data_IF_436393514059
#
_entry.id   IF_436393514059
#
_cell.length_a   1.000
_cell.length_b   1.000
_cell.length_c   1.000
_cell.angle_alpha   90.00
_cell.angle_beta   90.00
_cell.angle_gamma   90.00
#
_symmetry.space_group_name_H-M   'P 1'
#
loop_
_entity.id
_entity.type
_entity.pdbx_description
1 polymer ?
#
# COMPACT_ATOMS: atom_id res chain seq x y z
N UNK A 1 -20.48 -13.93 14.36
CA UNK A 1 -20.69 -15.42 13.66
C UNK A 1 -19.62 -15.87 13.41
N UNK A 2 -18.71 -16.97 13.77
CA UNK A 2 -17.50 -16.66 13.10
C UNK A 2 -17.39 -18.31 12.48
N UNK A 3 -17.79 -18.34 10.84
CA UNK A 3 -17.65 -19.43 11.04
C UNK A 3 -16.11 -20.15 10.25
N UNK A 4 -16.14 -21.35 10.80
CA UNK A 4 -14.59 -22.22 11.00
C UNK A 4 -15.12 -23.23 9.51
N UNK A 5 -14.08 -23.43 8.61
CA UNK A 5 -14.11 -24.55 7.53
C UNK A 5 -12.79 -25.25 7.63
N UNK A 6 -12.96 -26.61 7.81
CA UNK A 6 -11.81 -27.64 7.06
C UNK A 6 -11.39 -27.52 5.90
N UNK A 7 -10.15 -27.35 6.06
CA UNK A 7 -9.48 -27.27 4.96
C UNK A 7 -9.88 -28.38 3.52
N UNK A 8 -10.68 -29.44 4.10
CA UNK A 8 -10.95 -30.72 3.06
C UNK A 8 -12.51 -30.19 2.96
N UNK A 9 -13.20 -29.03 3.26
CA UNK A 9 -14.49 -28.71 2.88
C UNK A 9 -14.84 -28.07 1.18
N UNK A 10 -15.57 -29.20 0.92
CA UNK A 10 -15.90 -28.91 -0.62
C UNK A 10 -16.47 -27.33 -0.64
N UNK A 11 -15.76 -26.63 -2.04
CA UNK A 11 -16.61 -25.38 -2.15
C UNK A 11 -18.10 -24.99 -2.80
N UNK A 12 -18.99 -26.25 -2.92
CA UNK A 12 -20.56 -26.26 -2.85
C UNK A 12 -20.72 -26.01 -1.00
N UNK A 13 -20.42 -26.90 -0.27
CA UNK A 13 -21.06 -26.47 1.14
C UNK A 13 -19.87 -25.62 2.31
N UNK A 14 -19.07 -24.64 1.24
CA UNK A 14 -18.54 -23.34 1.30
C UNK A 14 -19.25 -22.13 1.28
N UNK A 15 -19.92 -21.99 -0.51
CA UNK A 15 -20.97 -21.51 -1.11
C UNK A 15 -22.06 -21.37 0.21
N UNK A 16 -22.74 -22.34 0.59
CA UNK A 16 -23.74 -22.27 1.23
C UNK A 16 -24.31 -21.51 2.66
N UNK A 17 -22.88 -22.08 3.09
CA UNK A 17 -22.70 -21.36 4.41
C UNK A 17 -22.40 -19.94 4.51
N UNK A 18 -21.16 -19.22 3.36
CA UNK A 18 -20.75 -17.98 3.24
C UNK A 18 -22.00 -16.98 3.29
N UNK A 19 -22.69 -16.39 4.11
CA UNK A 19 -23.28 -14.84 4.23
C UNK A 19 -23.06 -14.27 3.48
N UNK A 20 -23.34 -13.98 2.05
CA UNK A 20 -22.70 -12.39 1.79
C UNK A 20 -23.39 -11.24 2.80
N UNK A 21 -21.76 -10.33 3.38
CA UNK A 21 -22.53 -9.43 4.55
C UNK A 21 -21.26 -8.67 3.83
N UNK A 22 -21.15 -7.36 4.15
CA UNK A 22 -21.21 -5.63 3.72
C UNK A 22 -19.03 -5.82 5.00
N UNK A 23 -19.71 -6.76 6.04
CA UNK A 23 -18.63 -6.24 7.51
C UNK A 23 -18.22 -8.07 7.72
N UNK A 24 -18.47 -8.81 6.85
CA UNK A 24 -17.83 -10.22 7.10
C UNK A 24 -16.32 -10.42 6.37
N UNK A 25 -15.73 -10.58 7.09
CA UNK A 25 -14.12 -10.97 7.14
C UNK A 25 -14.02 -12.36 6.84
N UNK A 26 -13.44 -12.77 5.96
CA UNK A 26 -13.26 -14.55 6.16
C UNK A 26 -11.85 -14.61 6.40
N UNK A 27 -11.24 -15.07 7.17
CA UNK A 27 -10.14 -15.91 7.31
C UNK A 27 -9.72 -16.96 6.88
N UNK A 28 -8.76 -16.90 5.98
CA UNK A 28 -7.98 -18.06 4.84
C UNK A 28 -6.72 -18.41 5.70
N UNK A 29 -6.27 -19.53 6.50
CA UNK A 29 -5.18 -19.82 7.16
C UNK A 29 -4.77 -21.03 5.57
N UNK A 30 -3.18 -20.64 5.34
CA UNK A 30 -2.54 -21.26 4.15
C UNK A 30 -1.47 -21.68 4.98
N UNK A 31 -1.36 -22.93 5.38
CA UNK A 31 -0.31 -23.95 5.67
C UNK A 31 0.03 -24.66 4.72
N UNK A 32 1.16 -25.10 4.35
CA UNK A 32 1.87 -26.00 3.20
C UNK A 32 1.86 -25.32 1.97
N UNK A 33 2.41 -24.31 1.17
CA UNK A 33 2.00 -24.44 -0.68
C UNK A 33 2.80 -25.33 -0.94
N UNK A 34 2.32 -26.49 -1.72
CA UNK A 34 2.52 -27.03 -2.46
C UNK A 34 2.26 -26.56 -3.75
N UNK A 35 2.46 -26.75 -5.21
CA UNK A 35 2.23 -26.28 -6.67
C UNK A 35 1.45 -26.75 -7.09
N UNK A 36 0.95 -28.36 -6.68
CA UNK A 36 0.03 -29.72 -6.96
C UNK A 36 -1.01 -28.67 -6.93
N UNK A 37 -1.39 -27.81 -5.31
CA UNK A 37 -2.56 -27.60 -4.97
C UNK A 37 -3.00 -26.64 -5.51
N UNK A 38 -2.30 -25.82 -6.05
CA UNK A 38 -2.44 -24.83 -6.48
C UNK A 38 -3.75 -23.95 -7.12
N UNK A 39 -4.45 -25.25 -8.50
CA UNK A 39 -5.40 -24.85 -8.97
C UNK A 39 -6.96 -24.93 -7.82
N UNK A 40 -7.17 -25.76 -7.04
CA UNK A 40 -8.37 -25.58 -6.00
C UNK A 40 -8.31 -24.71 -5.33
N UNK A 41 -7.09 -24.53 -4.78
CA UNK A 41 -6.65 -23.18 -3.95
C UNK A 41 -7.48 -21.53 -4.70
N UNK A 42 -6.83 -21.94 -5.22
CA UNK A 42 -7.10 -20.18 -6.48
C UNK A 42 -8.44 -20.08 -6.90
N UNK A 43 -9.48 -21.27 -7.06
CA UNK A 43 -10.58 -21.52 -6.91
C UNK A 43 -11.59 -21.01 -5.70
N UNK A 44 -11.04 -21.60 -4.93
CA UNK A 44 -11.50 -20.96 -3.15
C UNK A 44 -11.34 -19.73 -2.94
N UNK A 45 -10.09 -19.08 -3.37
CA UNK A 45 -9.89 -17.46 -3.23
C UNK A 45 -10.62 -16.91 -4.04
N UNK A 46 -10.67 -17.21 -5.12
CA UNK A 46 -11.82 -16.10 -5.78
C UNK A 46 -13.34 -16.38 -5.24
N UNK A 47 -13.48 -17.40 -4.95
CA UNK A 47 -15.25 -17.77 -4.21
C UNK A 47 -15.55 -17.29 -2.86
N UNK A 48 -14.40 -16.83 -2.45
CA UNK A 48 -14.38 -16.46 -0.86
C UNK A 48 -14.15 -15.06 -1.27
N UNK A 49 -13.58 -14.29 -2.19
CA UNK A 49 -13.36 -13.01 -2.60
C UNK A 49 -14.53 -12.07 -2.97
N UNK A 50 -15.80 -13.60 -3.91
CA UNK A 50 -16.76 -12.39 -4.44
C UNK A 50 -17.66 -12.96 -3.74
N UNK A 51 -17.90 -13.13 -2.56
CA UNK A 51 -18.41 -13.21 -0.90
C UNK A 51 -18.55 -12.47 -0.08
N UNK A 52 -17.07 -12.27 0.46
CA UNK A 52 -16.47 -11.96 1.75
C UNK A 52 -15.22 -10.87 1.62
N UNK A 53 -14.80 -10.45 2.29
CA UNK A 53 -13.31 -9.63 2.50
C UNK A 53 -12.35 -10.73 2.96
N UNK A 54 -11.75 -10.94 2.05
CA UNK A 54 -10.77 -11.77 2.44
C UNK A 54 -9.22 -11.60 3.31
N UNK A 55 -9.38 -11.83 4.18
CA UNK A 55 -7.66 -12.09 4.89
C UNK A 55 -6.76 -13.41 5.02
N UNK A 56 -6.09 -13.36 4.22
CA UNK A 56 -5.22 -14.41 4.18
C UNK A 56 -3.71 -14.50 5.61
N UNK A 57 -3.31 -15.78 6.33
CA UNK A 57 -2.88 -16.07 6.90
C UNK A 57 -1.82 -16.89 6.35
N UNK A 58 -0.29 -16.95 6.72
CA UNK A 58 0.93 -17.51 6.04
C UNK A 58 1.94 -17.41 6.83
N UNK A 59 2.48 -18.22 7.78
CA UNK A 59 3.20 -18.35 8.91
C UNK A 59 4.61 -18.22 7.95
N UNK A 60 4.87 -18.82 7.21
CA UNK A 60 5.90 -19.36 6.01
C UNK A 60 5.85 -18.50 4.57
N UNK A 61 5.56 -17.20 4.73
CA UNK A 61 5.58 -16.68 3.38
C UNK A 61 7.08 -17.09 2.23
N UNK A 62 6.82 -18.09 1.78
CA UNK A 62 7.84 -18.02 0.49
C UNK A 62 7.43 -17.50 -1.01
N UNK A 63 8.79 -17.47 -1.70
CA UNK A 63 8.20 -16.71 -2.84
C UNK A 63 7.69 -17.33 -3.90
N UNK A 64 7.41 -18.56 -3.87
CA UNK A 64 6.14 -19.28 -4.50
C UNK A 64 4.89 -18.90 -4.00
N UNK A 65 5.09 -18.79 -2.68
CA UNK A 65 3.23 -18.32 -2.00
C UNK A 65 3.00 -17.04 -2.65
N UNK A 66 4.31 -16.40 -2.34
CA UNK A 66 3.81 -14.76 -2.63
C UNK A 66 3.44 -14.38 -4.03
N UNK A 67 3.91 -15.17 -5.05
CA UNK A 67 3.98 -15.17 -6.44
C UNK A 67 2.26 -15.55 -6.72
N UNK A 68 2.05 -16.44 -6.70
CA UNK A 68 0.64 -17.16 -5.89
C UNK A 68 -0.37 -16.34 -5.43
N UNK A 69 -0.53 -15.80 -4.43
CA UNK A 69 -1.11 -15.05 -3.92
C UNK A 69 -1.31 -13.42 -4.74
N UNK A 70 0.00 -12.91 -5.25
CA UNK A 70 -0.47 -11.82 -5.95
C UNK A 70 -1.16 -12.00 -7.71
N UNK A 71 -0.96 -13.41 -7.92
CA UNK A 71 -1.66 -13.77 -8.75
C UNK A 71 -3.42 -14.13 -8.95
N UNK A 72 -3.59 -14.63 -7.40
CA UNK A 72 -4.78 -14.24 -7.41
C UNK A 72 -5.69 -13.10 -6.86
N UNK A 73 -4.66 -11.80 -6.87
CA UNK A 73 -4.98 -10.58 -6.39
C UNK A 73 -5.42 -10.51 -5.00
N UNK A 74 -4.87 -11.13 -4.41
CA UNK A 74 -4.54 -10.73 -2.63
C UNK A 74 -4.44 -9.81 -2.19
N UNK A 75 -4.72 -8.63 -1.38
CA UNK A 75 -3.96 -7.34 -0.87
C UNK A 75 -3.93 -7.63 0.73
N UNK A 76 -4.09 -8.57 1.17
CA UNK A 76 -4.56 -8.67 2.61
C UNK A 76 -3.83 -10.14 2.92
N UNK A 77 -2.40 -10.18 3.91
CA UNK A 77 -1.76 -11.52 4.05
C UNK A 77 -0.94 -10.68 5.65
N UNK A 78 -1.25 -12.06 6.85
CA UNK A 78 -1.00 -11.28 7.64
C UNK A 78 0.23 -12.59 7.80
N UNK A 79 1.53 -12.26 8.56
CA UNK A 79 2.41 -13.65 8.17
C UNK A 79 3.17 -13.69 9.83
N UNK A 80 1.84 -13.17 10.49
CA UNK A 80 2.08 -13.22 12.21
C UNK A 80 0.75 -13.99 13.02
N UNK A 81 0.86 -14.89 13.79
CA UNK A 81 -0.50 -16.04 13.85
C UNK A 81 -0.82 -15.29 15.65
N UNK A 82 -0.41 -14.48 16.06
CA UNK A 82 -0.87 -13.56 17.12
C UNK A 82 -2.77 -13.53 17.46
N UNK A 83 -3.11 -14.13 17.68
CA UNK A 83 -4.78 -13.71 17.59
C UNK A 83 -4.92 -12.23 18.30
N UNK A 84 -4.34 -11.56 19.16
CA UNK A 84 -4.42 -9.82 19.32
C UNK A 84 -4.13 -9.30 18.43
N UNK A 85 -2.85 -9.12 17.50
CA UNK A 85 -2.76 -8.55 16.47
C UNK A 85 -3.94 -9.04 15.68
N UNK A 86 -4.38 -10.52 15.01
CA UNK A 86 -5.73 -10.59 13.98
C UNK A 86 -6.80 -9.68 14.64
N UNK A 87 -7.27 -9.36 15.91
CA UNK A 87 -8.25 -8.87 16.25
C UNK A 87 -8.39 -7.20 15.85
N UNK A 88 -6.95 -6.94 16.81
CA UNK A 88 -6.38 -5.72 16.39
C UNK A 88 -6.50 -4.81 14.69
N UNK A 89 -6.21 -5.84 14.07
CA UNK A 89 -6.10 -5.29 12.48
C UNK A 89 -7.80 -5.70 11.96
N UNK A 90 -8.43 -6.48 12.43
CA UNK A 90 -9.91 -6.76 11.62
C UNK A 90 -10.54 -5.23 12.42
N UNK A 91 -10.24 -5.42 13.23
CA UNK A 91 -10.92 -4.05 14.04
C UNK A 91 -10.25 -2.65 13.32
N UNK A 92 -9.18 -2.21 13.06
CA UNK A 92 -8.85 -1.51 12.30
C UNK A 92 -8.99 -1.15 10.91
N UNK A 93 -9.47 -2.40 10.25
CA UNK A 93 -10.36 -2.40 8.62
C UNK A 93 -11.75 -2.15 8.92
N UNK A 94 -11.99 -1.58 9.67
CA UNK A 94 -13.55 -1.33 9.69
C UNK A 94 -13.47 -0.01 10.11
N UNK A 95 -12.28 0.41 10.62
CA UNK A 95 -12.15 2.06 11.03
C UNK A 95 -12.18 2.78 9.05
N UNK A 96 -12.86 3.60 8.67
CA UNK A 96 -12.80 4.43 7.37
C UNK A 96 -11.45 5.12 7.67
N UNK A 97 -10.79 5.21 6.79
CA UNK A 97 -9.44 6.49 7.15
C UNK A 97 -10.19 7.63 6.70
N UNK A 98 -9.67 8.35 7.25
CA UNK A 98 -9.58 9.67 6.57
C UNK A 98 -8.90 10.11 5.26
N UNK A 99 -10.11 11.01 4.04
CA UNK A 99 -10.02 11.21 3.10
C UNK A 99 -9.21 11.75 2.70
N UNK A 100 -7.99 11.59 2.32
CA UNK A 100 -6.16 12.45 2.25
C UNK A 100 -7.07 13.30 0.37
N UNK A 101 -5.91 14.16 0.48
CA UNK A 101 -5.51 14.89 -0.71
C UNK A 101 -5.07 14.46 -2.15
N UNK A 102 -5.68 14.41 -3.12
CA UNK A 102 -4.70 13.49 -3.79
C UNK A 102 -5.46 12.00 -4.57
N UNK A 103 -5.00 12.04 -5.87
CA UNK A 103 -5.82 11.12 -6.46
C UNK A 103 -4.90 10.61 -7.26
N UNK A 104 -5.00 8.84 -7.43
CA UNK A 104 -4.36 8.13 -8.31
C UNK A 104 -5.45 7.88 -9.40
N UNK A 105 -4.75 7.97 -10.85
CA UNK A 105 -4.89 7.89 -11.77
C UNK A 105 -4.65 6.72 -12.89
N UNK A 106 -5.32 5.38 -12.62
CA UNK A 106 -4.93 4.30 -13.20
C UNK A 106 -5.24 3.89 -14.46
N UNK A 107 -4.75 3.43 -15.87
CA UNK A 107 -4.52 3.08 -16.60
C UNK A 107 -4.12 1.25 -16.49
N UNK A 108 -5.27 0.39 -16.29
CA UNK A 108 -5.23 -1.30 -16.60
C UNK A 108 -7.01 -1.38 -17.23
N UNK A 109 -6.77 -2.56 -17.54
CA UNK A 109 -7.16 -3.72 -17.99
C UNK A 109 -7.74 -4.52 -17.22
N UNK A 110 -6.43 -5.33 -16.23
CA UNK A 110 -6.85 -6.32 -15.17
C UNK A 110 -7.42 -5.73 -13.85
N UNK A 111 -8.78 -6.52 -13.64
CA UNK A 111 -9.51 -6.26 -13.01
C UNK A 111 -8.55 -6.71 -11.57
N UNK A 112 -7.94 -7.83 -11.12
CA UNK A 112 -6.94 -8.35 -10.28
C UNK A 112 -5.77 -7.31 -9.75
N UNK A 113 -5.42 -6.55 -10.74
CA UNK A 113 -4.59 -5.79 -10.42
C UNK A 113 -5.57 -4.30 -10.11
N UNK A 114 -6.97 -3.71 -10.29
CA UNK A 114 -7.46 -3.00 -10.35
C UNK A 114 -7.76 -2.74 -9.05
N UNK A 115 -8.22 -4.39 -8.14
CA UNK A 115 -8.35 -4.63 -6.63
C UNK A 115 -7.50 -4.42 -6.09
N UNK A 116 -6.11 -4.87 -6.09
CA UNK A 116 -4.69 -4.73 -5.63
C UNK A 116 -4.26 -2.85 -5.39
N UNK A 117 -4.76 -2.15 -6.21
CA UNK A 117 -3.93 -0.98 -6.31
C UNK A 117 -5.41 -0.08 -5.31
N UNK A 118 -6.79 -0.58 -5.47
CA UNK A 118 -7.87 0.31 -4.75
C UNK A 118 -7.58 -0.11 -3.70
N UNK A 119 -7.43 -1.20 -2.74
CA UNK A 119 -7.16 -1.87 -1.45
C UNK A 119 -5.59 -1.68 -1.21
N UNK A 120 -4.57 -1.40 -1.67
CA UNK A 120 -3.61 -0.13 -1.58
C UNK A 120 -4.00 1.07 -1.08
N UNK A 121 -4.10 1.68 -1.79
CA UNK A 121 -4.40 3.07 -1.97
C UNK A 121 -5.45 3.50 -1.29
N UNK A 122 -6.32 2.94 -1.29
CA UNK A 122 -7.53 3.43 -0.59
C UNK A 122 -7.56 3.22 1.34
N UNK A 123 -6.99 2.38 1.37
CA UNK A 123 -6.24 2.07 2.69
C UNK A 123 -5.69 3.19 3.29
N UNK A 124 -4.98 3.91 2.33
CA UNK A 124 -4.37 5.15 3.36
C UNK A 124 -4.72 6.55 2.68
N UNK A 125 -6.23 6.52 2.40
CA UNK A 125 -7.15 7.59 2.44
C UNK A 125 -7.15 8.06 1.45
N UNK A 126 -6.66 7.67 0.22
CA UNK A 126 -6.52 8.49 -1.04
C UNK A 126 -7.89 7.60 -2.18
N UNK A 127 -7.75 8.59 -3.35
CA UNK A 127 -9.07 8.32 -3.68
C UNK A 127 -8.18 7.51 -5.37
N UNK A 128 -9.07 6.94 -5.73
CA UNK A 128 -8.53 5.80 -7.13
C UNK A 128 -9.69 6.11 -8.13
N UNK A 129 -9.00 6.59 -9.60
CA UNK A 129 -10.23 6.47 -10.39
C UNK A 129 -9.03 5.67 -11.52
N UNK A 130 -10.03 4.83 -11.98
CA UNK A 130 -9.42 3.63 -13.01
C UNK A 130 -10.47 4.19 -14.73
N UNK A 131 -9.14 4.51 -15.17
CA UNK A 131 -9.34 4.62 -17.02
C UNK A 131 -9.10 3.52 -17.64
N UNK A 132 -10.06 3.56 -19.07
CA UNK A 132 -9.55 2.61 -19.61
C UNK A 132 -9.17 3.12 -21.29
N UNK A 133 -9.02 4.10 -21.40
CA UNK A 133 -8.34 4.61 -22.51
C UNK A 133 -7.70 5.69 -22.24
N UNK A 134 -6.50 6.17 -23.44
CA UNK A 134 -5.46 7.23 -23.21
C UNK A 134 -6.31 8.66 -23.13
N UNK A 135 -7.29 8.62 -24.00
CA UNK A 135 -8.12 9.85 -23.97
C UNK A 135 -8.76 10.33 -22.94
N UNK A 136 -9.57 8.99 -21.91
CA UNK A 136 -9.93 9.64 -20.43
C UNK A 136 -8.55 9.84 -19.85
N UNK A 137 -7.99 8.86 -19.96
CA UNK A 137 -6.34 9.35 -18.74
C UNK A 137 -6.25 11.04 -18.73
N UNK A 138 -5.83 11.46 -20.29
CA UNK A 138 -6.15 13.08 -20.55
C UNK A 138 -7.09 13.88 -20.14
N UNK A 139 -7.93 13.46 -19.65
CA UNK A 139 -8.96 14.28 -19.55
C UNK A 139 -9.22 14.64 -18.18
N UNK A 140 -8.64 13.40 -17.35
CA UNK A 140 -8.72 13.69 -15.92
C UNK A 140 -7.17 14.16 -15.69
N UNK A 141 -6.44 13.70 -16.37
CA UNK A 141 -5.29 14.77 -16.00
C UNK A 141 -4.93 16.21 -16.29
N UNK A 142 -5.60 16.52 -16.96
CA UNK A 142 -6.35 18.41 -17.29
C UNK A 142 -7.04 18.65 -15.67
N UNK A 143 -7.54 17.85 -14.96
CA UNK A 143 -8.17 18.33 -13.29
C UNK A 143 -6.98 19.04 -12.35
N UNK A 144 -6.98 20.42 -11.92
CA UNK A 144 -5.50 20.42 -11.01
C UNK A 144 -5.72 20.04 -9.71
N UNK A 145 -6.31 18.50 -9.20
CA UNK A 145 -6.02 18.34 -8.54
C UNK A 145 -4.24 17.60 -8.37
N UNK A 146 -4.12 16.89 -7.28
CA UNK A 146 -2.85 16.34 -7.03
C UNK A 146 -2.93 14.93 -7.56
N UNK A 147 -2.43 14.62 -8.99
CA UNK A 147 -2.76 13.41 -9.51
C UNK A 147 -1.35 12.92 -9.34
N UNK A 148 -1.19 11.77 -9.43
CA UNK A 148 -0.14 10.71 -9.88
C UNK A 148 -0.93 9.39 -10.39
N UNK A 149 -0.35 8.94 -11.41
CA UNK A 149 -0.41 8.17 -12.70
C UNK A 149 0.01 7.15 -12.71
N UNK A 150 -0.48 5.82 -13.01
CA UNK A 150 -0.09 4.86 -13.12
C UNK A 150 -0.59 3.66 -14.73
N UNK A 151 0.49 3.52 -14.99
CA UNK A 151 0.21 3.30 -16.35
C UNK A 151 0.66 2.16 -16.48
N UNK A 152 -0.44 0.90 -16.75
CA UNK A 152 -0.16 -0.29 -17.45
C UNK A 152 -0.03 -0.36 -18.99
N UNK A 153 1.35 -0.30 -19.42
CA UNK A 153 1.80 -0.89 -20.87
C UNK A 153 1.47 -1.52 -21.46
N UNK A 154 1.15 -2.64 -20.98
CA UNK A 154 0.24 -4.13 -21.51
C UNK A 154 -1.18 -3.77 -21.92
N UNK A 155 -1.86 -2.71 -21.76
CA UNK A 155 -2.94 -2.62 -21.23
C UNK A 155 -3.69 -2.17 -22.71
N UNK A 156 -4.98 -2.83 -23.76
CA UNK A 156 -5.54 -2.88 -24.49
C UNK A 156 -5.73 -1.07 -24.78
N UNK A 157 -6.28 -0.58 -24.09
CA UNK A 157 -6.68 0.18 -24.16
C UNK A 157 -5.70 1.66 -24.57
N UNK A 158 -4.33 1.30 -24.48
CA UNK A 158 -3.49 1.97 -23.87
C UNK A 158 -2.86 2.44 -25.54
N UNK A 159 -3.08 3.52 -25.88
CA UNK A 159 -2.49 4.15 -27.45
C UNK A 159 -0.72 4.74 -27.09
N UNK A 160 0.06 4.37 -27.06
CA UNK A 160 1.63 4.43 -26.90
C UNK A 160 2.10 5.59 -27.05
N UNK A 161 2.09 5.65 -28.69
CA UNK A 161 2.27 6.49 -29.48
C UNK A 161 1.52 7.99 -29.46
N UNK A 162 0.32 7.86 -29.72
CA UNK A 162 -0.91 8.55 -28.92
C UNK A 162 -0.36 9.64 -27.64
N UNK A 163 -0.27 8.86 -26.75
CA UNK A 163 0.14 9.32 -25.53
C UNK A 163 0.94 10.60 -25.47
N UNK A 164 2.37 9.49 -25.80
CA UNK A 164 3.99 10.08 -26.10
C UNK A 164 3.56 11.11 -26.48
N UNK A 165 3.05 11.39 -28.54
CA UNK A 165 2.39 12.74 -29.40
C UNK A 165 2.08 13.58 -28.42
N UNK A 166 0.85 13.41 -27.30
CA UNK A 166 0.16 14.34 -26.92
C UNK A 166 0.80 14.46 -25.66
N UNK A 167 1.15 14.03 -25.20
CA UNK A 167 2.48 14.66 -24.34
C UNK A 167 3.33 15.55 -24.57
N UNK A 168 3.68 15.91 -25.48
CA UNK A 168 4.68 16.13 -26.25
C UNK A 168 3.87 18.02 -26.57
N UNK A 169 2.44 18.17 -26.62
CA UNK A 169 1.50 18.90 -27.12
C UNK A 169 1.09 19.69 -25.90
N UNK A 170 0.29 18.86 -24.56
CA UNK A 170 0.09 19.38 -23.61
C UNK A 170 1.17 19.14 -22.33
N UNK A 171 1.27 20.23 -21.56
CA UNK A 171 1.99 20.16 -20.74
C UNK A 171 1.00 19.19 -19.00
N UNK A 172 0.04 19.15 -19.12
CA UNK A 172 -1.10 18.31 -17.70
C UNK A 172 -0.17 17.41 -17.55
N UNK A 173 -0.42 16.88 -18.35
CA UNK A 173 0.32 15.11 -17.83
C UNK A 173 1.56 14.95 -17.21
N UNK A 174 2.66 16.11 -17.91
CA UNK A 174 3.81 16.40 -17.35
C UNK A 174 4.14 17.10 -16.12
N UNK A 175 3.31 17.37 -15.51
CA UNK A 175 3.05 17.99 -14.40
C UNK A 175 2.37 17.12 -13.38
N UNK A 176 2.28 15.76 -13.51
CA UNK A 176 1.95 14.59 -12.95
C UNK A 176 2.65 13.29 -12.90
N UNK A 177 3.62 13.00 -11.35
CA UNK A 177 4.33 11.94 -11.79
C UNK A 177 3.38 10.89 -12.36
N UNK A 178 4.25 10.41 -13.58
CA UNK A 178 3.88 8.86 -14.00
C UNK A 178 4.62 7.65 -14.07
N UNK A 179 4.33 6.62 -13.36
CA UNK A 179 4.86 5.53 -13.25
C UNK A 179 4.03 4.54 -13.89
N UNK A 180 5.17 3.83 -15.23
CA UNK A 180 4.62 3.26 -16.16
C UNK A 180 5.14 1.76 -14.99
N UNK A 181 4.50 0.32 -15.22
CA UNK A 181 4.55 -0.95 -15.32
C UNK A 181 3.94 -2.13 -16.09
N UNK A 182 4.48 -2.66 -15.99
CA UNK A 182 4.03 -4.13 -17.42
C UNK A 182 4.49 -5.62 -16.63
N UNK A 183 3.76 -6.24 -17.17
CA UNK A 183 4.14 -8.18 -16.58
C UNK A 183 5.18 -8.56 -17.47
N UNK A 184 6.23 -8.67 -16.75
CA UNK A 184 7.58 -8.95 -17.53
C UNK A 184 7.83 -10.69 -17.92
N UNK A 185 6.68 -11.01 -17.97
CA UNK A 185 6.75 -12.54 -18.52
C UNK A 185 6.08 -12.42 -20.01
N UNK A 186 5.64 -11.45 -20.52
CA UNK A 186 5.38 -10.87 -22.05
C UNK A 186 6.89 -10.32 -22.49
N UNK A 187 7.95 -9.67 -21.63
CA UNK A 187 8.87 -8.88 -22.03
C UNK A 187 8.48 -7.88 -22.07
N UNK A 188 9.75 -6.88 -22.01
CA UNK A 188 9.46 -5.59 -22.85
C UNK A 188 10.45 -5.56 -24.13
N UNK A 189 9.54 -4.48 -24.83
CA UNK A 189 10.04 -4.32 -26.33
C UNK A 189 10.69 -3.35 -26.01
N UNK A 190 11.73 -3.00 -26.68
CA UNK A 190 13.04 -2.17 -26.83
C UNK A 190 12.33 -1.09 -26.96
N UNK A 191 11.35 -1.11 -28.30
CA UNK A 191 10.70 -0.02 -29.09
C UNK A 191 9.93 0.47 -28.20
N UNK A 192 9.22 0.44 -27.28
CA UNK A 192 8.40 0.69 -26.35
C UNK A 192 8.95 1.87 -25.45
N UNK A 193 10.21 1.38 -25.13
CA UNK A 193 10.76 2.42 -24.12
C UNK A 193 11.71 3.66 -24.83
N UNK A 194 12.22 3.12 -26.02
CA UNK A 194 13.09 4.07 -26.82
C UNK A 194 12.10 5.15 -27.61
N UNK A 195 10.54 5.15 -27.67
CA UNK A 195 9.74 5.88 -28.52
C UNK A 195 9.34 7.10 -27.58
N UNK A 196 10.09 7.55 -26.65
CA UNK A 196 9.81 8.61 -25.77
C UNK A 196 8.89 8.48 -24.21
N UNK A 197 8.20 7.40 -23.92
CA UNK A 197 8.27 7.01 -22.96
C UNK A 197 9.19 7.36 -21.79
N UNK A 198 10.73 7.67 -21.65
CA UNK A 198 11.21 7.94 -20.65
C UNK A 198 11.53 9.32 -20.13
N UNK A 199 10.36 10.28 -21.24
CA UNK A 199 10.52 11.42 -20.74
C UNK A 199 9.01 12.05 -19.80
N UNK A 200 8.07 10.71 -19.64
CA UNK A 200 7.02 10.49 -18.94
C UNK A 200 7.42 9.57 -17.80
N UNK A 201 8.26 8.95 -17.73
CA UNK A 201 8.96 7.95 -16.39
C UNK A 201 10.00 7.43 -16.27
N UNK A 202 10.69 7.34 -15.06
CA UNK A 202 12.13 6.90 -14.87
C UNK A 202 12.09 5.60 -15.18
N UNK A 203 11.17 4.94 -14.90
CA UNK A 203 11.67 3.47 -14.98
C UNK A 203 10.09 2.76 -15.12
N UNK A 204 10.04 1.29 -15.61
CA UNK A 204 9.25 0.65 -15.91
C UNK A 204 9.13 -0.17 -15.19
N UNK A 205 8.36 -0.84 -14.22
CA UNK A 205 7.94 -1.90 -12.89
C UNK A 205 7.19 -2.49 -12.87
N UNK A 206 7.68 -3.96 -12.65
CA UNK A 206 6.83 -5.12 -12.50
C UNK A 206 5.23 -5.04 -11.70
N UNK A 207 4.24 -5.25 -11.82
CA UNK A 207 3.10 -5.22 -11.24
C UNK A 207 3.21 -5.58 -9.74
N UNK A 208 4.79 -6.38 -8.95
CA UNK A 208 4.98 -6.73 -7.90
C UNK A 208 6.12 -5.08 -7.19
N UNK A 209 6.71 -4.63 -8.14
CA UNK A 209 7.49 -3.62 -7.83
C UNK A 209 6.42 -2.00 -7.14
N UNK A 210 5.63 -1.93 -8.06
CA UNK A 210 4.73 -1.13 -7.97
C UNK A 210 4.07 -1.08 -6.77
N UNK A 211 3.31 -2.54 -6.74
CA UNK A 211 2.73 -2.95 -4.92
C UNK A 211 3.64 -2.78 -3.88
N UNK A 212 5.04 -2.60 -4.04
CA UNK A 212 6.62 -2.51 -3.29
C UNK A 212 6.34 -1.11 -2.89
N UNK A 213 6.37 -0.51 -4.21
CA UNK A 213 6.81 1.01 -4.35
C UNK A 213 5.68 1.98 -3.63
N UNK A 214 4.39 1.49 -3.54
CA UNK A 214 3.18 2.06 -3.55
C UNK A 214 2.76 2.08 -2.14
N UNK A 215 3.40 0.66 -1.36
CA UNK A 215 3.17 0.21 0.06
C UNK A 215 4.17 1.03 0.62
N UNK A 216 5.49 1.31 0.52
CA UNK A 216 6.44 1.97 0.98
C UNK A 216 6.14 3.30 1.57
N UNK A 217 6.21 3.69 -0.24
CA UNK A 217 5.78 5.41 -0.10
C UNK A 217 4.61 6.17 0.43
N UNK A 218 3.22 5.45 0.38
CA UNK A 218 1.83 5.77 1.45
C UNK A 218 2.51 5.61 3.04
N UNK A 219 3.02 4.36 3.35
CA UNK A 219 2.90 3.88 4.72
C UNK A 219 4.50 5.05 5.23
N UNK A 220 5.21 5.23 4.32
CA UNK A 220 6.58 6.04 4.77
C UNK A 220 5.55 7.75 4.93
N UNK A 221 4.95 8.33 3.93
CA UNK A 221 4.46 9.50 3.70
C UNK A 221 3.31 9.89 5.17
N UNK A 222 2.46 8.46 5.82
CA UNK A 222 1.70 8.43 6.56
C UNK A 222 2.38 8.98 8.15
N UNK A 223 3.20 7.66 8.41
CA UNK A 223 3.92 7.48 9.33
C UNK A 223 4.94 8.91 9.65
N UNK A 224 5.31 9.07 8.54
CA UNK A 224 6.40 10.69 9.24
C UNK A 224 5.35 11.74 9.39
N UNK A 225 4.33 12.05 8.55
CA UNK A 225 3.68 12.83 9.64
C UNK A 225 2.94 12.66 10.89
N UNK A 226 2.64 11.50 10.86
CA UNK A 226 2.18 11.39 12.57
C UNK A 226 3.29 11.50 13.24
N UNK A 227 4.79 10.83 13.44
CA UNK A 227 5.49 11.04 14.13
C UNK A 227 6.26 12.76 13.79
N UNK A 228 5.95 13.59 13.02
CA UNK A 228 6.19 15.23 12.88
C UNK A 228 5.44 15.91 13.74
N UNK A 229 4.07 15.56 13.63
CA UNK A 229 2.75 16.04 14.77
C UNK A 229 3.42 15.53 15.90
N UNK A 230 3.44 14.42 16.43
CA UNK A 230 4.21 13.98 17.70
C UNK A 230 5.43 14.83 17.83
N UNK A 231 6.57 15.11 17.16
CA UNK A 231 7.76 15.15 17.77
C UNK A 231 7.72 16.76 17.95
N UNK A 232 6.69 17.72 17.08
CA UNK A 232 6.50 19.03 17.42
C UNK A 232 5.57 19.28 18.44
N UNK A 233 4.20 18.81 18.66
CA UNK A 233 3.84 18.67 20.37
C UNK A 233 4.37 18.40 21.18
N UNK A 234 5.65 17.82 20.86
CA UNK A 234 6.51 17.30 22.31
C UNK A 234 7.69 18.32 22.50
N UNK A 235 7.80 19.11 21.49
CA UNK A 235 8.63 20.23 21.42
C UNK A 235 10.10 19.74 21.58
N UNK A 236 10.51 18.40 20.48
CA UNK A 236 11.68 17.90 20.62
C UNK A 236 12.87 18.50 20.50
N UNK A 237 12.79 19.30 19.52
CA UNK A 237 14.14 20.34 19.65
C UNK A 237 14.60 21.11 20.85
N UNK A 238 13.60 21.57 21.70
CA UNK A 238 13.94 22.34 23.09
C UNK A 238 14.65 21.24 23.88
N UNK A 239 13.61 20.28 24.28
CA UNK A 239 14.22 19.15 25.05
C UNK A 239 14.92 18.11 24.72
N UNK A 240 15.18 17.69 23.53
CA UNK A 240 16.16 16.48 23.30
C UNK A 240 17.15 16.42 23.87
N UNK A 241 17.91 17.13 24.18
CA UNK A 241 18.96 17.35 25.33
C UNK A 241 18.98 16.48 26.42
N UNK A 242 17.91 16.25 27.19
CA UNK A 242 17.30 15.59 28.64
C UNK A 242 17.56 14.72 28.29
N UNK A 243 17.03 13.61 26.82
CA UNK A 243 17.36 12.34 26.82
C UNK A 243 18.63 11.53 26.93
N UNK A 244 19.69 12.41 27.06
CA UNK A 244 21.35 12.02 26.98
C UNK A 244 21.84 12.51 28.76
N UNK A 245 21.10 13.06 29.57
CA UNK A 245 21.29 13.93 30.58
C UNK A 245 20.87 12.82 32.05
N UNK A 246 21.90 13.07 32.64
CA UNK A 246 21.55 12.52 34.48
C UNK A 246 20.32 13.68 34.90
N UNK A 247 19.44 13.24 35.34
CA UNK A 247 18.63 14.00 36.64
C UNK A 247 19.27 15.11 37.25
N UNK A 248 20.74 14.89 37.24
CA UNK A 248 21.55 15.63 38.37
C UNK A 248 22.06 17.21 37.42
N UNK A 249 22.75 16.41 35.89
CA UNK A 249 23.18 17.80 35.30
C UNK A 249 22.23 18.24 34.43
N UNK A 250 20.53 18.12 34.42
CA UNK A 250 19.17 19.07 34.15
C UNK A 250 19.33 19.74 35.45
N UNK A 251 19.73 19.60 36.54
CA UNK A 251 18.91 20.45 37.47
C UNK A 251 19.93 21.56 37.57
N UNK A 252 21.31 21.32 37.38
CA UNK A 252 22.47 22.09 37.87
C UNK A 252 22.60 22.82 36.33
N UNK A 253 21.98 22.39 34.94
CA UNK A 253 22.00 23.20 34.32
C UNK A 253 20.68 24.47 34.07
N UNK A 254 19.75 23.88 34.49
CA UNK A 254 18.47 25.06 35.11
C UNK A 254 18.68 25.74 36.74
N UNK A 255 19.30 25.82 36.57
CA UNK A 255 19.12 26.55 38.04
C UNK A 255 19.27 28.05 38.27
N UNK A 256 18.96 28.56 36.66
CA UNK A 256 19.09 30.14 36.88
C UNK A 256 17.39 30.44 37.20
N UNK A 257 16.41 29.27 36.39
CA UNK A 257 15.15 29.67 36.21
C UNK A 257 14.29 27.79 36.15
N UNK A 258 13.98 26.72 37.51
CA UNK A 258 13.88 25.83 37.40
C UNK A 258 12.20 25.69 37.36
N UNK A 259 11.48 26.42 37.24
CA UNK A 259 9.92 26.61 37.03
C UNK A 259 9.55 27.81 35.51
N UNK A 260 10.09 28.05 35.12
CA UNK A 260 10.07 29.88 33.95
C UNK A 260 10.52 28.35 32.43
N UNK A 261 10.60 27.28 33.25
CA UNK A 261 11.10 26.48 31.51
C UNK A 261 9.64 26.08 31.04
N UNK A 262 9.35 25.85 30.04
CA UNK A 262 7.89 26.13 29.39
C UNK A 262 7.50 23.98 29.62
N UNK A 263 6.39 24.07 30.25
CA UNK A 263 5.54 22.89 30.39
C UNK A 263 5.26 22.08 29.56
N UNK A 264 5.42 20.85 29.57
CA UNK A 264 4.83 20.11 28.56
C UNK A 264 3.17 19.44 29.35
N UNK A 265 2.96 20.17 30.42
CA UNK A 265 1.74 19.15 31.10
C UNK A 265 0.52 20.41 30.73
N UNK A 266 0.74 20.58 29.39
CA UNK A 266 -0.64 21.74 29.21
C UNK A 266 -1.49 20.73 27.76
N UNK A 267 -2.69 20.70 28.49
CA UNK A 267 -3.83 19.82 28.20
C UNK A 267 -3.85 19.75 26.39
N UNK A 268 -3.66 20.62 25.85
CA UNK A 268 -3.89 21.02 24.27
C UNK A 268 -2.40 20.09 23.65
N UNK A 269 -1.42 20.20 24.36
CA UNK A 269 -0.55 19.43 24.14
C UNK A 269 -0.25 17.46 24.04
N UNK A 270 -0.84 17.34 25.31
CA UNK A 270 -1.16 16.07 26.08
C UNK A 270 -2.15 15.55 24.76
N UNK A 271 -3.49 16.19 24.65
CA UNK A 271 -3.97 15.75 23.62
C UNK A 271 -3.68 15.20 22.61
N UNK A 272 -3.04 16.39 21.59
CA UNK A 272 -2.52 16.20 20.53
C UNK A 272 -1.35 15.20 20.04
N UNK A 273 -0.28 14.63 21.14
CA UNK A 273 0.40 13.40 21.58
C UNK A 273 -0.16 12.24 21.61
N UNK A 274 -1.27 12.23 22.28
CA UNK A 274 -2.09 11.12 22.04
C UNK A 274 -2.99 10.84 21.33
N UNK A 275 -3.54 11.62 20.11
CA UNK A 275 -3.90 11.77 18.96
C UNK A 275 -3.05 11.16 18.00
N UNK A 276 -1.85 12.01 17.80
CA UNK A 276 -0.70 11.55 17.02
C UNK A 276 -0.18 9.86 17.32
N UNK A 277 0.08 9.23 18.86
CA UNK A 277 0.60 8.00 19.52
C UNK A 277 -0.98 7.02 18.72
N UNK A 278 -1.95 7.37 18.73
CA UNK A 278 -3.33 6.47 18.25
C UNK A 278 -3.02 6.71 16.88
N UNK A 279 -2.57 7.45 15.89
CA UNK A 279 -2.37 7.76 14.60
C UNK A 279 -1.12 6.69 13.78
N UNK A 280 -0.32 6.70 14.69
CA UNK A 280 0.98 6.02 14.50
C UNK A 280 0.54 4.63 14.98
N UNK A 281 0.17 4.03 16.19
CA UNK A 281 -0.33 2.81 16.00
C UNK A 281 -0.99 2.23 15.55
N UNK A 282 -2.21 2.78 15.28
CA UNK A 282 -3.16 2.72 13.39
C UNK A 282 -2.73 2.41 12.32
N UNK A 283 -1.39 3.20 11.91
CA UNK A 283 -0.87 3.09 10.46
C UNK A 283 -0.34 1.91 10.58
N UNK A 284 0.61 1.29 11.88
CA UNK A 284 1.33 0.15 12.04
C UNK A 284 0.57 -1.08 11.59
N UNK A 285 -0.74 -0.81 12.38
CA UNK A 285 -1.38 -2.11 12.64
C UNK A 285 -1.93 -1.82 10.82
N UNK A 286 -2.28 -1.22 10.12
CA UNK A 286 -2.86 -0.74 8.62
C UNK A 286 -1.57 -1.49 7.57
N UNK A 287 -0.38 -1.17 8.37
CA UNK A 287 0.70 -1.93 7.25
C UNK A 287 0.92 -3.52 7.26
N UNK A 288 0.53 -3.89 8.60
CA UNK A 288 0.69 -5.46 8.64
C UNK A 288 -0.10 -6.35 7.81
N UNK A 289 -1.00 -6.16 7.34
CA UNK A 289 -1.51 -6.91 5.93
C UNK A 289 -1.30 -6.84 4.86
N UNK A 290 -0.36 -6.08 4.45
CA UNK A 290 0.34 -5.37 3.49
C UNK A 290 1.95 -5.22 3.09
N UNK A 291 2.14 -6.03 4.57
CA UNK A 291 3.87 -5.73 4.63
C UNK A 291 5.12 -6.95 3.67
N UNK A 292 3.66 -8.13 3.75
CA UNK A 292 4.61 -9.25 2.74
C UNK A 292 4.89 -9.11 1.31
N UNK A 293 3.91 -7.77 0.85
CA UNK A 293 4.01 -7.23 -0.58
C UNK A 293 5.27 -6.27 -0.73
N UNK A 294 6.07 -6.60 0.52
CA UNK A 294 7.60 -5.80 0.04
C UNK A 294 8.35 -6.77 -0.04
N UNK A 295 9.33 -6.50 -1.03
CA UNK A 295 10.28 -7.52 -1.59
C UNK A 295 11.72 -7.37 -0.58
N UNK A 296 11.53 -8.64 0.06
CA UNK A 296 12.79 -8.78 1.33
C UNK A 296 14.73 -8.32 0.13
N UNK A 297 14.15 -9.12 -1.38
CA UNK A 297 15.25 -9.52 -1.52
C UNK A 297 16.24 -8.17 -2.51
N UNK A 298 16.19 -6.99 -1.93
CA UNK A 298 16.33 -5.73 -2.62
C UNK A 298 17.94 -5.92 -2.76
N UNK A 299 18.85 -6.30 -1.95
CA UNK A 299 20.30 -7.04 -2.19
C UNK A 299 21.20 -7.69 -3.46
N UNK A 300 20.48 -8.58 -4.04
CA UNK A 300 20.84 -8.83 -5.58
C UNK A 300 20.57 -7.95 -6.94
N UNK A 301 21.34 -7.38 -7.32
CA UNK A 301 21.04 -6.38 -8.41
C UNK A 301 20.51 -6.66 -9.31
N UNK A 302 19.17 -5.94 -9.65
CA UNK A 302 17.98 -5.67 -10.58
C UNK A 302 18.44 -5.53 -11.59
N UNK A 303 18.64 -6.39 -13.44
CA UNK A 303 19.07 -5.53 -13.88
C UNK A 303 17.78 -4.75 -14.37
N UNK A 304 17.83 -3.33 -13.69
CA UNK A 304 17.07 -2.24 -14.46
C UNK A 304 17.64 -1.85 -15.98
N UNK A 305 17.04 -1.76 -16.74
CA UNK A 305 17.42 -1.03 -17.99
C UNK A 305 17.68 0.37 -17.73
N UNK A 306 18.95 0.06 -17.64
CA UNK A 306 19.72 1.89 -17.11
C UNK A 306 20.92 2.00 -16.91
N UNK A 307 21.76 0.81 -17.55
CA UNK A 307 23.01 1.24 -17.50
C UNK A 307 23.09 1.47 -18.81
N UNK A 308 22.71 2.62 -19.48
CA UNK A 308 23.28 3.81 -20.62
C UNK A 308 23.94 5.06 -20.11
N UNK A 309 25.11 4.68 -20.40
CA UNK A 309 26.46 5.70 -20.59
C UNK A 309 26.82 5.30 -19.24
#
# INVERSE_FOLDING_TARGET
MVNEFSPSTDNRNLEEKIVKGKTNYTLLEISGFENSSSSILAERIKLLYDKSKLICFSANMTLSLRKFLLKTGISDCITDFSPERIASYIKNLNIKPEPRPGTFVILDDNDLQKNMFNSIIKRFGYKTVFVSTTDELFEIAAEPDNIMILLNIGTAGLDLNGLVRRSYISQDIKKNPVVAYKCMDQGLFVHEIINGLNRLTKVILSPEEIYCMLTDMLFKKEITSFTNSYISSLKYEKIHTYAGKTIQQIYYENHGDPCGQESLFDKERIDSMIDSSEMIRRTLIRAEGIIWLRHSDSTQNRPTCGAGA
#
